data_IF_514649556916
#
_entry.id   IF_514649556916
#
_cell.length_a   1.000
_cell.length_b   1.000
_cell.length_c   1.000
_cell.angle_alpha   90.00
_cell.angle_beta   90.00
_cell.angle_gamma   90.00
#
_symmetry.space_group_name_H-M   'P 1'
#
loop_
_entity.id
_entity.type
_entity.pdbx_description
1 polymer ?
#
# COMPACT_ATOMS: atom_id res chain seq x y z
N UNK A 1 54.90 -4.83 61.39
CA UNK A 1 56.26 -4.60 61.89
C UNK A 1 56.89 -3.75 61.51
N UNK A 2 57.74 -2.96 62.61
CA UNK A 2 58.72 -2.10 62.03
C UNK A 2 59.75 -2.91 60.95
N UNK A 3 60.67 -1.41 60.39
CA UNK A 3 62.21 -2.06 59.63
C UNK A 3 62.77 -2.90 60.49
N UNK A 4 63.69 -3.67 59.88
CA UNK A 4 64.72 -4.34 60.40
C UNK A 4 65.71 -3.21 60.87
N UNK A 5 65.91 -3.86 62.39
CA UNK A 5 66.80 -3.37 63.43
C UNK A 5 67.73 -2.66 62.96
N UNK A 6 68.40 -1.12 62.83
CA UNK A 6 69.53 -0.99 62.58
C UNK A 6 70.46 -1.07 63.05
N UNK A 7 71.64 -1.43 62.50
CA UNK A 7 73.01 -1.47 62.72
C UNK A 7 73.83 -1.03 63.58
N UNK A 8 74.24 -1.56 64.62
CA UNK A 8 75.20 -0.25 65.84
C UNK A 8 76.18 0.41 64.82
N UNK A 9 76.16 1.83 65.44
CA UNK A 9 77.02 2.86 64.60
C UNK A 9 78.78 2.34 65.10
N UNK A 10 79.15 1.23 64.30
CA UNK A 10 80.80 1.34 64.34
C UNK A 10 80.83 0.83 63.00
N UNK A 11 82.34 0.72 62.47
CA UNK A 11 82.45 0.56 60.98
C UNK A 11 82.41 -0.53 59.94
N UNK A 12 81.65 -1.52 60.58
CA UNK A 12 81.00 -2.55 60.02
C UNK A 12 79.58 -3.24 60.36
N UNK A 13 79.22 -2.08 61.58
CA UNK A 13 77.99 -2.18 62.13
C UNK A 13 77.39 -3.43 62.72
N UNK A 14 78.66 -4.20 63.31
CA UNK A 14 78.66 -5.64 64.48
C UNK A 14 79.47 -4.94 66.02
N UNK A 15 79.30 -5.18 67.12
CA UNK A 15 79.76 -4.91 68.24
C UNK A 15 80.87 -5.47 68.24
N UNK A 16 82.14 -4.87 69.02
CA UNK A 16 83.71 -5.36 68.89
C UNK A 16 84.26 -4.79 70.23
N UNK A 17 85.10 -6.11 70.90
CA UNK A 17 85.53 -5.31 71.93
C UNK A 17 86.60 -4.42 72.00
N UNK A 18 86.97 -3.78 72.99
CA UNK A 18 88.30 -3.03 73.03
C UNK A 18 89.49 -3.63 73.11
N UNK A 19 90.63 -3.14 72.60
CA UNK A 19 91.90 -3.82 72.64
C UNK A 19 92.98 -2.12 73.46
N UNK A 20 92.85 -2.34 74.87
CA UNK A 20 94.24 -1.64 75.23
C UNK A 20 95.31 -1.70 75.22
N UNK A 21 96.20 -2.73 74.11
CA UNK A 21 97.09 -2.20 73.54
C UNK A 21 97.55 -1.56 72.49
N UNK A 22 96.49 -1.40 71.72
CA UNK A 22 96.21 -0.10 70.39
C UNK A 22 95.41 0.94 70.84
N UNK A 23 94.79 1.21 72.13
CA UNK A 23 94.35 2.04 72.14
C UNK A 23 92.58 2.25 71.64
N UNK A 24 92.43 1.18 70.63
CA UNK A 24 90.93 0.88 70.34
C UNK A 24 89.72 0.79 71.30
N UNK A 25 89.04 1.76 71.41
CA UNK A 25 87.49 1.59 72.16
C UNK A 25 86.82 0.37 71.48
N UNK A 26 85.89 -0.20 72.87
CA UNK A 26 84.97 -1.19 72.29
C UNK A 26 84.00 -0.37 71.56
N UNK A 27 82.94 -1.30 70.84
CA UNK A 27 82.11 -0.53 70.42
C UNK A 27 80.49 -0.27 71.86
N UNK A 28 80.63 0.42 72.30
CA UNK A 28 79.93 1.34 73.25
C UNK A 28 78.24 1.16 72.59
N UNK A 29 77.42 0.59 73.34
CA UNK A 29 75.61 -0.01 73.24
C UNK A 29 75.72 1.42 73.81
N UNK A 30 74.88 2.07 72.19
CA UNK A 30 74.20 3.41 72.38
C UNK A 30 72.69 3.11 73.01
N UNK A 31 72.21 4.43 73.84
CA UNK A 31 70.49 4.51 73.96
C UNK A 31 69.93 4.12 73.07
N UNK A 32 70.13 5.10 71.84
CA UNK A 32 69.52 4.90 70.37
C UNK A 32 69.38 3.13 69.85
N UNK A 33 70.51 2.73 69.90
CA UNK A 33 70.22 1.05 69.28
C UNK A 33 69.44 0.09 70.76
N UNK A 34 69.65 0.77 71.87
CA UNK A 34 69.09 -0.27 72.58
C UNK A 34 67.35 0.09 72.92
N UNK A 35 67.16 1.28 72.95
CA UNK A 35 65.65 1.71 72.55
C UNK A 35 65.20 1.38 70.93
N UNK A 36 66.12 1.28 70.02
CA UNK A 36 65.59 0.33 68.98
C UNK A 36 65.12 -0.69 69.03
N UNK A 37 65.74 -1.27 69.64
CA UNK A 37 65.97 -2.64 70.15
C UNK A 37 64.80 -3.24 70.77
N UNK A 38 64.88 -2.59 71.97
CA UNK A 38 62.96 -2.93 72.77
C UNK A 38 61.61 -2.64 71.56
N UNK A 39 62.04 -1.57 71.04
CA UNK A 39 61.31 -1.10 70.09
C UNK A 39 61.04 -1.71 69.12
N UNK A 40 61.66 -2.81 68.51
CA UNK A 40 61.69 -3.60 67.50
C UNK A 40 60.64 -4.91 68.27
N UNK A 41 61.54 -5.36 69.41
CA UNK A 41 61.09 -6.13 70.28
C UNK A 41 59.48 -6.43 70.68
N UNK A 42 59.09 -4.94 71.09
CA UNK A 42 57.76 -4.82 71.31
C UNK A 42 56.59 -4.79 70.02
N UNK A 43 57.21 -4.27 68.94
CA UNK A 43 56.49 -4.26 67.38
C UNK A 43 56.05 -5.96 67.36
N UNK A 44 57.07 -6.77 67.52
CA UNK A 44 57.19 -8.43 67.14
C UNK A 44 55.90 -8.81 68.72
N UNK A 45 55.60 -8.56 69.52
CA UNK A 45 54.70 -8.53 70.44
C UNK A 45 53.43 -8.21 70.37
N UNK A 46 53.28 -7.14 69.71
CA UNK A 46 52.10 -6.32 68.99
C UNK A 46 51.57 -7.11 67.91
N UNK A 47 52.04 -8.13 67.75
CA UNK A 47 51.58 -8.62 65.89
C UNK A 47 51.27 -10.09 66.76
N UNK A 48 52.10 -10.67 67.36
CA UNK A 48 51.45 -11.55 68.01
C UNK A 48 50.47 -11.84 69.07
N UNK A 49 50.46 -10.70 69.76
CA UNK A 49 49.36 -10.45 70.38
C UNK A 49 47.81 -9.70 69.40
N UNK A 50 48.07 -9.31 68.29
CA UNK A 50 47.08 -9.41 67.45
C UNK A 50 46.82 -10.59 66.64
N UNK A 51 47.57 -11.55 66.46
CA UNK A 51 46.99 -12.91 66.02
C UNK A 51 46.72 -14.23 67.03
N UNK A 52 46.86 -13.61 68.43
CA UNK A 52 46.09 -14.11 69.43
C UNK A 52 45.06 -13.40 69.95
N UNK A 53 44.80 -11.93 69.57
CA UNK A 53 43.09 -11.09 69.37
C UNK A 53 42.15 -11.50 68.04
N UNK A 54 43.07 -11.74 67.00
CA UNK A 54 41.83 -12.54 65.93
C UNK A 54 41.39 -14.09 66.14
N UNK A 55 41.87 -14.25 66.99
CA UNK A 55 41.78 -16.44 67.64
C UNK A 55 41.07 -15.75 68.85
N UNK A 56 40.32 -14.28 69.35
CA UNK A 56 39.79 -14.42 70.76
C UNK A 56 40.22 -14.81 71.56
N UNK A 57 41.73 -14.59 71.91
CA UNK A 57 42.46 -15.31 72.97
C UNK A 57 43.23 -14.30 73.60
N UNK A 58 43.50 -13.99 74.96
CA UNK A 58 43.88 -13.28 75.98
C UNK A 58 45.60 -13.63 76.26
N UNK A 59 46.52 -12.99 76.14
CA UNK A 59 47.82 -13.18 76.47
C UNK A 59 48.17 -13.84 77.79
N UNK A 60 48.42 -15.21 78.33
CA UNK A 60 48.71 -15.89 79.65
C UNK A 60 49.77 -15.91 79.53
N UNK A 61 50.91 -15.27 80.81
CA UNK A 61 52.16 -15.23 80.80
C UNK A 61 52.82 -16.66 80.91
N UNK A 62 52.00 -17.50 81.71
CA UNK A 62 52.46 -19.08 82.35
C UNK A 62 52.03 -20.21 80.48
N UNK A 63 51.80 -19.74 79.62
CA UNK A 63 51.50 -20.96 79.00
C UNK A 63 51.96 -20.40 77.20
N UNK A 64 53.05 -21.84 76.88
CA UNK A 64 53.46 -21.76 75.76
C UNK A 64 53.13 -22.30 74.29
N UNK A 65 51.74 -22.39 74.24
CA UNK A 65 50.84 -23.14 73.20
C UNK A 65 49.86 -21.86 72.56
N UNK A 66 50.00 -20.53 72.79
CA UNK A 66 49.23 -19.91 73.08
C UNK A 66 49.23 -19.24 71.71
N UNK A 67 50.15 -19.43 70.48
CA UNK A 67 50.01 -18.72 69.56
C UNK A 67 49.81 -19.83 68.52
N UNK A 68 50.23 -21.11 68.74
CA UNK A 68 50.19 -22.01 67.64
C UNK A 68 47.75 -22.39 67.94
N UNK A 69 48.02 -22.10 69.28
CA UNK A 69 46.03 -21.95 69.60
C UNK A 69 45.60 -21.04 68.70
N UNK A 70 45.85 -19.95 68.64
CA UNK A 70 45.95 -18.99 67.73
C UNK A 70 45.56 -18.97 66.40
N UNK A 71 46.44 -19.60 65.81
CA UNK A 71 46.68 -19.61 64.51
C UNK A 71 45.32 -21.05 64.06
N UNK A 72 45.47 -21.93 64.67
CA UNK A 72 44.69 -22.85 64.90
C UNK A 72 42.94 -22.51 65.05
N UNK A 73 43.01 -21.61 65.56
CA UNK A 73 41.27 -20.76 65.87
C UNK A 73 41.59 -20.09 64.86
N UNK A 74 42.11 -19.14 64.29
CA UNK A 74 42.39 -18.16 62.81
C UNK A 74 42.00 -19.32 62.07
N UNK A 75 42.71 -20.06 61.77
CA UNK A 75 42.52 -21.39 60.47
C UNK A 75 40.83 -22.03 60.62
N UNK A 76 40.93 -22.23 61.79
CA UNK A 76 39.27 -22.87 61.68
C UNK A 76 38.07 -21.76 61.59
N UNK A 77 39.02 -20.43 61.96
CA UNK A 77 37.57 -19.31 61.74
C UNK A 77 37.41 -19.13 60.08
N UNK A 78 38.69 -19.49 59.49
CA UNK A 78 38.93 -18.79 58.47
C UNK A 78 38.64 -20.13 57.41
N UNK A 79 38.79 -21.70 57.75
CA UNK A 79 38.27 -22.70 57.17
C UNK A 79 37.07 -23.06 57.52
N UNK A 80 36.49 -22.96 58.36
CA UNK A 80 34.77 -22.46 58.86
C UNK A 80 34.16 -22.42 57.89
N UNK A 81 34.39 -22.87 56.53
CA UNK A 81 33.52 -22.55 55.07
C UNK A 81 32.46 -23.80 55.09
N UNK A 82 30.91 -23.08 54.75
CA UNK A 82 29.92 -23.47 54.89
C UNK A 82 29.57 -24.86 54.21
N UNK A 83 30.54 -25.93 53.56
CA UNK A 83 30.97 -26.68 52.79
C UNK A 83 30.91 -28.32 53.62
N UNK A 84 31.66 -28.34 54.79
CA UNK A 84 31.65 -29.58 55.79
C UNK A 84 30.41 -29.51 56.39
N UNK A 85 28.95 -29.21 56.13
CA UNK A 85 28.14 -29.55 56.59
C UNK A 85 26.93 -30.72 55.16
N UNK A 86 27.79 -30.40 53.82
CA UNK A 86 27.22 -31.35 53.05
C UNK A 86 28.02 -33.15 52.86
N UNK A 87 28.79 -32.96 54.43
CA UNK A 87 28.90 -34.68 54.94
C UNK A 87 27.84 -35.29 54.66
N UNK A 88 27.63 -36.30 54.07
CA UNK A 88 26.55 -37.70 54.21
C UNK A 88 26.61 -37.53 56.18
N UNK A 89 25.22 -37.46 56.58
CA UNK A 89 24.52 -36.95 57.32
C UNK A 89 24.53 -38.52 58.49
N UNK A 90 23.87 -38.97 58.11
CA UNK A 90 23.17 -39.97 58.25
C UNK A 90 22.24 -41.13 57.44
N UNK A 91 21.89 -42.50 57.55
CA UNK A 91 20.56 -42.93 56.66
C UNK A 91 19.81 -42.79 57.64
N UNK A 92 18.37 -42.58 56.69
CA UNK A 92 17.64 -42.29 57.80
C UNK A 92 16.21 -43.65 57.68
N UNK A 93 15.70 -44.07 59.20
CA UNK A 93 15.73 -44.93 59.19
C UNK A 93 13.74 -44.96 59.20
N UNK A 94 13.23 -46.02 59.50
CA UNK A 94 11.68 -46.16 59.36
C UNK A 94 10.62 -45.42 59.97
N UNK A 95 11.34 -44.98 60.90
CA UNK A 95 10.58 -44.10 62.19
C UNK A 95 11.21 -42.26 62.26
N UNK A 96 11.82 -42.35 61.13
CA UNK A 96 12.41 -40.57 60.79
C UNK A 96 11.44 -39.89 60.13
N UNK A 97 10.48 -39.18 60.97
CA UNK A 97 9.70 -37.90 60.55
C UNK A 97 10.52 -37.17 59.46
N UNK A 98 10.15 -36.96 58.70
CA UNK A 98 11.42 -35.32 57.67
C UNK A 98 10.96 -33.96 58.27
N UNK A 99 9.62 -34.21 59.16
CA UNK A 99 9.02 -32.86 59.86
C UNK A 99 10.17 -32.29 60.95
N UNK A 100 11.17 -33.62 61.68
CA UNK A 100 11.73 -33.73 62.88
C UNK A 100 13.23 -32.79 62.11
N UNK A 101 13.51 -33.05 60.65
CA UNK A 101 14.88 -32.79 60.42
C UNK A 101 14.87 -31.28 59.98
N UNK A 102 15.37 -30.17 60.99
CA UNK A 102 15.54 -28.67 60.82
C UNK A 102 15.98 -27.88 61.53
N UNK A 103 16.85 -26.40 61.70
CA UNK A 103 17.32 -26.00 62.26
C UNK A 103 18.86 -26.33 62.38
N UNK A 104 19.60 -25.93 62.98
CA UNK A 104 21.66 -25.66 62.58
C UNK A 104 21.73 -27.29 63.09
N UNK A 105 21.06 -27.94 64.04
CA UNK A 105 22.20 -29.72 64.42
C UNK A 105 21.61 -30.25 63.39
N UNK A 106 20.36 -30.06 62.42
CA UNK A 106 19.80 -31.21 61.27
C UNK A 106 20.59 -30.87 60.07
N UNK A 107 21.08 -29.89 59.87
CA UNK A 107 21.57 -29.32 58.24
C UNK A 107 22.44 -30.48 57.88
N UNK A 108 22.31 -30.96 56.75
CA UNK A 108 23.05 -31.85 55.75
C UNK A 108 22.34 -32.84 55.15
N UNK A 109 22.62 -34.00 54.44
CA UNK A 109 22.65 -34.65 53.65
C UNK A 109 22.28 -36.38 54.19
N UNK A 110 20.99 -36.22 53.88
CA UNK A 110 20.82 -37.79 54.34
C UNK A 110 20.10 -39.16 52.90
N UNK A 111 20.65 -39.85 53.31
CA UNK A 111 20.08 -40.93 52.38
C UNK A 111 18.60 -41.99 52.96
N UNK A 112 17.72 -41.80 52.32
CA UNK A 112 16.50 -42.38 52.20
C UNK A 112 17.03 -43.78 51.59
N UNK A 113 17.22 -45.29 52.18
CA UNK A 113 17.68 -46.23 51.20
C UNK A 113 16.56 -47.19 50.91
N UNK A 114 15.27 -46.92 51.29
CA UNK A 114 14.31 -47.85 50.88
C UNK A 114 13.06 -47.00 50.85
N UNK A 115 11.98 -47.57 49.36
CA UNK A 115 10.70 -47.04 49.24
C UNK A 115 9.97 -47.26 50.36
N UNK A 116 9.87 -48.63 51.12
CA UNK A 116 8.76 -48.81 52.22
C UNK A 116 9.18 -48.16 53.19
N UNK A 117 9.84 -47.03 53.63
CA UNK A 117 10.57 -45.94 54.77
C UNK A 117 10.19 -44.84 54.53
N UNK A 118 10.05 -44.30 53.14
CA UNK A 118 9.71 -42.72 52.74
C UNK A 118 8.24 -43.05 52.63
N UNK A 119 7.32 -43.19 53.87
CA UNK A 119 6.25 -43.13 53.81
C UNK A 119 5.92 -41.84 53.92
N UNK A 120 4.15 -41.15 53.38
CA UNK A 120 3.49 -40.08 53.56
C UNK A 120 3.43 -39.70 54.42
N UNK A 121 2.83 -40.93 55.64
CA UNK A 121 2.92 -40.12 57.17
C UNK A 121 4.07 -39.98 58.13
N UNK A 122 5.20 -40.18 57.46
CA UNK A 122 6.43 -39.88 57.73
C UNK A 122 7.02 -38.34 57.09
N UNK A 123 6.24 -37.84 55.87
CA UNK A 123 6.00 -36.81 55.48
C UNK A 123 7.01 -36.37 54.21
N UNK A 124 7.30 -37.68 53.81
CA UNK A 124 7.88 -37.88 52.56
C UNK A 124 6.90 -37.49 51.59
N UNK A 125 7.40 -36.61 50.27
CA UNK A 125 6.30 -36.33 49.50
C UNK A 125 6.64 -36.97 48.52
N UNK A 126 6.80 -38.36 48.46
CA UNK A 126 6.63 -39.62 47.33
C UNK A 126 7.04 -40.88 47.91
N UNK A 127 6.34 -42.00 47.68
CA UNK A 127 6.64 -42.99 48.48
C UNK A 127 7.87 -43.82 47.90
N UNK A 128 9.48 -43.15 47.81
CA UNK A 128 10.23 -43.90 47.27
C UNK A 128 11.72 -43.32 47.89
N UNK A 129 12.83 -44.00 47.58
CA UNK A 129 13.91 -43.38 48.38
C UNK A 129 14.43 -42.84 47.82
N UNK A 130 15.47 -42.23 47.86
CA UNK A 130 16.44 -40.97 47.60
C UNK A 130 17.21 -40.41 48.30
N UNK A 131 17.45 -38.85 48.26
CA UNK A 131 18.69 -37.62 49.23
C UNK A 131 17.54 -37.17 49.03
N UNK A 132 17.85 -36.74 50.40
CA UNK A 132 17.16 -35.58 51.25
C UNK A 132 18.46 -34.22 51.59
N UNK A 133 18.26 -33.11 51.05
CA UNK A 133 19.15 -32.16 51.95
C UNK A 133 18.03 -31.29 52.63
N UNK A 134 19.01 -31.14 53.81
CA UNK A 134 18.05 -30.14 54.90
C UNK A 134 19.17 -28.41 54.67
N UNK A 135 18.56 -27.84 54.00
CA UNK A 135 19.84 -26.83 54.18
C UNK A 135 18.95 -25.43 55.40
N UNK A 136 20.48 -24.36 55.44
CA UNK A 136 20.55 -23.34 56.43
C UNK A 136 19.04 -22.67 55.66
N UNK A 137 18.08 -21.96 55.70
CA UNK A 137 17.65 -21.02 55.12
C UNK A 137 16.58 -20.25 56.62
N UNK A 138 15.76 -19.01 55.88
CA UNK A 138 14.86 -18.31 57.41
C UNK A 138 14.15 -19.36 57.63
N UNK A 139 14.26 -19.09 59.21
CA UNK A 139 13.30 -19.82 60.18
C UNK A 139 14.11 -20.76 60.53
N UNK A 140 13.52 -22.34 60.45
CA UNK A 140 14.42 -23.19 60.22
C UNK A 140 15.31 -24.22 59.25
N UNK A 141 14.91 -23.37 58.22
CA UNK A 141 15.13 -24.19 56.87
C UNK A 141 14.98 -24.40 55.25
N UNK A 142 15.28 -25.01 55.11
CA UNK A 142 14.66 -25.45 53.75
C UNK A 142 15.23 -27.20 53.44
N UNK A 143 14.03 -27.63 52.70
CA UNK A 143 14.08 -29.24 52.84
C UNK A 143 14.36 -29.37 51.09
N UNK A 144 15.47 -30.04 50.30
CA UNK A 144 15.04 -30.88 49.15
C UNK A 144 15.35 -32.45 48.70
N UNK A 145 14.36 -32.89 48.39
CA UNK A 145 14.38 -34.41 48.00
C UNK A 145 14.22 -34.53 47.06
N UNK A 146 15.37 -35.72 46.62
CA UNK A 146 15.76 -36.07 44.93
C UNK A 146 15.54 -37.86 45.24
N UNK A 147 14.35 -38.35 45.05
CA UNK A 147 14.11 -39.82 44.82
C UNK A 147 14.95 -40.16 43.33
N UNK A 148 15.19 -41.77 44.18
CA UNK A 148 16.37 -42.44 43.49
C UNK A 148 16.35 -42.36 41.68
N UNK A 149 15.56 -42.80 41.20
CA UNK A 149 14.23 -43.03 40.11
C UNK A 149 13.70 -41.96 38.97
N UNK A 150 13.61 -40.50 39.39
CA UNK A 150 13.01 -39.83 38.68
C UNK A 150 13.71 -38.50 38.75
N UNK A 151 13.71 -37.29 37.67
CA UNK A 151 14.19 -36.59 37.60
C UNK A 151 13.48 -35.17 38.34
N UNK A 152 12.38 -35.73 39.44
CA UNK A 152 12.12 -34.44 39.99
C UNK A 152 12.46 -34.13 41.40
N UNK A 153 12.71 -32.91 41.77
CA UNK A 153 12.93 -32.71 43.12
C UNK A 153 11.89 -31.79 43.43
N UNK A 154 11.62 -32.30 44.77
CA UNK A 154 10.89 -32.10 45.87
C UNK A 154 11.47 -30.46 47.01
N UNK A 155 10.45 -29.54 46.87
CA UNK A 155 11.17 -28.19 47.57
C UNK A 155 10.37 -28.20 48.73
N UNK A 156 10.59 -28.10 49.94
CA UNK A 156 9.31 -27.36 51.26
C UNK A 156 10.57 -26.52 51.98
N UNK A 157 10.22 -25.29 52.32
CA UNK A 157 10.20 -24.61 53.80
C UNK A 157 9.46 -24.34 54.77
N UNK A 158 10.58 -23.88 55.87
CA UNK A 158 9.90 -23.99 57.09
C UNK A 158 9.41 -22.82 56.95
N UNK A 159 7.80 -22.18 57.72
CA UNK A 159 7.29 -20.72 57.90
C UNK A 159 7.64 -20.26 59.03
N UNK A 160 7.30 -18.74 59.52
CA UNK A 160 7.19 -18.22 60.83
C UNK A 160 7.01 -19.16 61.74
N UNK A 161 6.01 -20.15 62.07
CA UNK A 161 5.85 -20.46 63.01
C UNK A 161 6.33 -21.84 63.42
N UNK A 162 7.59 -22.65 62.31
CA UNK A 162 8.56 -22.99 62.53
C UNK A 162 8.07 -24.87 61.67
N UNK A 163 6.72 -24.24 61.47
CA UNK A 163 6.41 -25.61 60.40
C UNK A 163 6.83 -25.75 59.15
N UNK A 164 6.52 -26.71 58.24
CA UNK A 164 6.73 -26.98 57.13
C UNK A 164 6.03 -27.19 56.18
N UNK A 165 5.59 -25.88 55.03
CA UNK A 165 4.88 -25.74 53.97
C UNK A 165 4.71 -27.15 53.22
N UNK A 166 3.88 -27.19 52.55
CA UNK A 166 3.77 -27.96 51.19
C UNK A 166 5.02 -28.63 50.83
N UNK A 167 5.01 -29.24 50.17
CA UNK A 167 5.96 -29.83 49.09
C UNK A 167 5.42 -29.40 47.49
N UNK A 168 6.72 -28.33 46.89
CA UNK A 168 6.37 -28.53 45.54
C UNK A 168 7.58 -28.80 44.39
N UNK A 169 7.11 -29.04 43.73
CA UNK A 169 7.66 -29.76 42.60
C UNK A 169 8.82 -28.63 41.71
N UNK A 170 10.13 -28.92 41.56
CA UNK A 170 11.05 -28.14 40.76
C UNK A 170 11.48 -29.28 39.86
N UNK A 171 10.72 -28.66 38.14
CA UNK A 171 10.91 -29.04 37.35
C UNK A 171 9.30 -29.98 37.35
N UNK A 172 8.28 -29.38 37.20
CA UNK A 172 7.53 -29.90 37.16
C UNK A 172 6.81 -29.67 35.36
N UNK A 173 6.81 -31.06 34.62
CA UNK A 173 6.39 -30.76 33.37
C UNK A 173 4.60 -30.96 32.89
N UNK A 174 4.00 -30.13 32.35
CA UNK A 174 2.69 -30.11 32.34
C UNK A 174 2.64 -31.03 30.76
N UNK A 175 1.41 -32.59 30.86
CA UNK A 175 1.24 -32.93 29.28
C UNK A 175 -0.16 -32.54 29.56
N UNK A 176 -0.92 -31.13 29.34
CA UNK A 176 -2.19 -31.06 29.17
C UNK A 176 -1.86 -29.74 28.80
N UNK A 177 -3.47 -29.41 28.00
CA UNK A 177 -3.46 -27.58 27.76
C UNK A 177 -4.82 -27.24 28.82
N UNK A 178 -4.74 -27.77 29.90
CA UNK A 178 -5.60 -27.37 30.78
C UNK A 178 -5.20 -26.53 31.79
N UNK A 179 -3.66 -26.98 32.23
CA UNK A 179 -3.09 -26.40 33.47
C UNK A 179 -3.13 -24.62 33.73
N UNK A 180 -3.53 -24.16 34.31
CA UNK A 180 -2.91 -22.38 34.56
C UNK A 180 -2.09 -22.28 35.89
N UNK A 181 -1.15 -23.28 35.30
CA UNK A 181 0.60 -22.92 36.58
C UNK A 181 1.26 -22.06 36.11
N UNK A 182 1.80 -21.38 36.65
CA UNK A 182 2.09 -20.11 36.42
C UNK A 182 3.69 -20.51 36.64
N UNK A 183 3.94 -21.79 37.18
CA UNK A 183 5.63 -22.33 37.47
C UNK A 183 5.80 -23.48 36.56
N UNK A 184 4.93 -24.39 36.21
CA UNK A 184 5.40 -25.47 35.54
C UNK A 184 5.95 -25.62 34.00
N UNK A 185 6.75 -26.19 33.60
CA UNK A 185 7.02 -26.36 31.53
C UNK A 185 6.47 -27.16 31.16
N UNK A 186 5.89 -26.13 30.06
CA UNK A 186 5.32 -27.27 29.23
C UNK A 186 6.28 -29.19 28.51
N UNK A 187 5.42 -29.47 28.43
CA UNK A 187 6.14 -30.90 28.21
C UNK A 187 6.63 -31.01 26.46
N UNK A 188 7.57 -31.15 26.25
CA UNK A 188 7.85 -31.21 24.46
C UNK A 188 7.01 -31.81 23.51
N UNK A 189 5.91 -33.23 23.90
CA UNK A 189 5.00 -33.25 23.35
C UNK A 189 4.00 -32.32 23.08
N UNK A 190 3.62 -31.89 24.40
CA UNK A 190 2.58 -31.12 24.25
C UNK A 190 3.14 -29.07 23.42
N UNK A 191 4.25 -29.08 23.26
CA UNK A 191 4.75 -28.20 23.05
C UNK A 191 4.75 -28.35 21.15
N UNK A 192 5.23 -29.72 20.94
CA UNK A 192 5.00 -30.02 19.51
C UNK A 192 3.25 -29.82 19.39
N UNK A 193 2.62 -30.47 19.84
CA UNK A 193 1.08 -30.69 19.72
C UNK A 193 0.57 -29.09 19.66
N UNK A 194 1.06 -28.21 20.37
CA UNK A 194 0.97 -26.99 20.30
C UNK A 194 1.19 -26.08 19.22
N UNK A 195 2.25 -26.35 18.41
CA UNK A 195 3.05 -25.95 17.38
C UNK A 195 2.39 -26.52 16.06
N UNK A 196 1.77 -27.65 16.08
CA UNK A 196 1.03 -28.23 15.02
C UNK A 196 -0.52 -27.42 14.98
N UNK A 197 -1.43 -27.56 16.33
CA UNK A 197 -2.61 -27.11 16.49
C UNK A 197 -2.33 -25.74 15.90
N UNK A 198 -1.18 -24.89 16.16
CA UNK A 198 -1.13 -23.12 16.23
C UNK A 198 -0.93 -23.21 14.76
N UNK A 199 -0.45 -24.13 14.20
CA UNK A 199 -0.32 -24.28 12.71
C UNK A 199 -1.68 -23.98 11.61
N UNK A 200 -2.81 -24.50 12.58
CA UNK A 200 -4.14 -24.69 12.01
C UNK A 200 -4.68 -23.55 12.72
N UNK A 201 -4.58 -22.64 13.47
CA UNK A 201 -4.85 -21.49 13.97
C UNK A 201 -5.35 -20.14 13.36
N UNK A 202 -4.03 -20.14 12.59
CA UNK A 202 -3.73 -19.06 11.58
C UNK A 202 -4.90 -19.52 10.23
N UNK A 203 -5.80 -18.74 9.72
CA UNK A 203 -6.77 -19.29 7.93
C UNK A 203 -5.90 -19.27 7.15
N UNK A 204 -4.98 -20.19 7.04
CA UNK A 204 -4.70 -21.05 5.79
C UNK A 204 -5.72 -21.96 5.33
N UNK A 205 -6.66 -21.31 4.14
CA UNK A 205 -7.78 -22.26 3.84
C UNK A 205 -6.67 -23.77 3.58
N UNK A 206 -7.77 -24.94 4.09
CA UNK A 206 -6.95 -26.19 3.94
C UNK A 206 -6.89 -26.47 2.70
N UNK A 207 -5.51 -26.27 1.71
CA UNK A 207 -4.66 -26.78 0.42
C UNK A 207 -5.70 -28.43 0.45
N UNK A 208 -6.01 -28.86 1.02
CA UNK A 208 -6.83 -30.36 0.94
C UNK A 208 -7.96 -29.90 -0.58
N UNK A 209 -7.68 -29.88 -1.25
CA UNK A 209 -8.49 -29.69 -3.19
C UNK A 209 -9.42 -31.20 -2.36
N UNK A 210 -10.94 -31.28 -2.48
CA UNK A 210 -11.56 -31.96 -2.08
C UNK A 210 -12.44 -31.93 -3.68
N UNK A 211 -12.68 -33.46 -4.17
CA UNK A 211 -13.22 -33.58 -5.86
C UNK A 211 -14.58 -33.54 -5.46
N UNK A 212 -15.50 -32.72 -6.15
CA UNK A 212 -16.63 -32.86 -6.25
C UNK A 212 -17.66 -33.92 -6.82
N UNK A 213 -18.46 -34.02 -6.74
CA UNK A 213 -19.39 -35.41 -7.05
C UNK A 213 -19.81 -35.29 -8.47
N UNK A 214 -20.60 -35.94 -9.12
CA UNK A 214 -21.87 -36.01 -10.08
C UNK A 214 -22.99 -35.34 -9.52
N UNK A 215 -23.04 -35.32 -8.44
CA UNK A 215 -24.48 -34.76 -8.14
C UNK A 215 -24.02 -33.44 -6.85
N UNK A 216 -23.22 -33.42 -6.65
CA UNK A 216 -23.03 -32.04 -5.60
C UNK A 216 -23.58 -30.89 -6.08
N UNK A 217 -24.33 -30.07 -5.30
CA UNK A 217 -25.06 -29.13 -5.99
C UNK A 217 -24.39 -27.88 -4.86
N UNK A 218 -24.02 -26.65 -6.00
CA UNK A 218 -22.64 -25.89 -5.04
C UNK A 218 -23.72 -24.32 -4.48
N UNK A 219 -24.64 -24.76 -4.19
CA UNK A 219 -25.45 -23.91 -2.70
C UNK A 219 -25.28 -24.40 -1.43
N UNK A 220 -24.75 -26.10 -1.73
CA UNK A 220 -24.43 -26.69 -0.17
C UNK A 220 -23.36 -26.78 0.52
N UNK A 221 -23.13 -25.65 -0.23
CA UNK A 221 -20.98 -25.93 0.06
C UNK A 221 -20.98 -24.53 1.24
N UNK A 222 -21.28 -24.51 1.99
CA UNK A 222 -21.28 -23.11 3.00
C UNK A 222 -19.98 -23.37 3.88
N UNK A 223 -18.89 -23.99 3.79
CA UNK A 223 -17.88 -24.05 4.34
C UNK A 223 -16.51 -23.70 3.45
N UNK A 224 -15.81 -23.02 4.29
CA UNK A 224 -14.68 -22.68 3.87
C UNK A 224 -14.02 -23.33 2.87
N UNK A 225 -13.45 -23.42 1.85
CA UNK A 225 -12.70 -24.43 1.21
C UNK A 225 -12.27 -24.36 -0.17
N UNK A 226 -11.19 -25.14 -0.47
CA UNK A 226 -11.14 -25.02 -1.88
C UNK A 226 -11.61 -26.50 -2.78
N UNK A 227 -12.46 -27.14 -3.48
CA UNK A 227 -13.11 -27.76 -4.32
C UNK A 227 -13.22 -27.96 -5.82
N UNK A 228 -12.90 -28.79 -6.57
CA UNK A 228 -12.52 -29.22 -7.84
C UNK A 228 -13.52 -30.11 -8.30
N UNK A 229 -13.98 -29.48 -8.95
CA UNK A 229 -14.77 -29.99 -10.40
C UNK A 229 -13.86 -30.59 -11.64
N UNK A 230 -13.80 -32.17 -11.49
CA UNK A 230 -12.59 -32.40 -12.48
C UNK A 230 -12.57 -32.71 -13.68
N UNK A 231 -14.17 -32.43 -14.43
CA UNK A 231 -14.93 -33.00 -15.37
C UNK A 231 -16.10 -32.42 -15.90
N UNK A 232 -16.03 -31.87 -16.86
CA UNK A 232 -16.96 -30.74 -17.15
C UNK A 232 -18.26 -31.48 -17.88
N UNK A 233 -18.19 -32.91 -17.94
CA UNK A 233 -19.78 -33.61 -17.63
C UNK A 233 -20.28 -33.93 -16.51
N UNK A 234 -19.62 -33.78 -15.44
CA UNK A 234 -20.10 -33.63 -13.87
C UNK A 234 -20.45 -32.14 -13.61
N UNK A 235 -19.88 -31.28 -13.97
CA UNK A 235 -20.58 -30.01 -14.10
C UNK A 235 -21.94 -29.26 -14.29
N UNK A 236 -22.54 -28.60 -13.86
CA UNK A 236 -24.27 -28.53 -14.18
C UNK A 236 -25.07 -27.03 -13.66
N UNK A 237 -25.72 -26.57 -14.94
CA UNK A 237 -26.10 -25.19 -14.44
C UNK A 237 -27.53 -25.68 -13.33
N UNK A 238 -28.26 -27.28 -13.37
CA UNK A 238 -29.25 -27.32 -12.70
C UNK A 238 -28.69 -27.13 -11.31
N UNK A 239 -27.18 -27.71 -11.20
CA UNK A 239 -26.68 -27.51 -9.85
C UNK A 239 -26.07 -26.21 -9.30
N UNK A 240 -26.53 -25.45 -9.88
CA UNK A 240 -26.29 -24.09 -9.32
C UNK A 240 -24.41 -24.02 -9.50
N UNK A 241 -23.63 -24.32 -10.91
CA UNK A 241 -22.40 -23.96 -11.39
C UNK A 241 -22.72 -22.60 -12.63
N UNK A 242 -21.95 -22.18 -12.83
CA UNK A 242 -22.25 -20.61 -13.30
C UNK A 242 -21.97 -20.72 -14.62
N UNK A 243 -21.06 -22.20 -14.98
CA UNK A 243 -21.02 -22.79 -16.27
C UNK A 243 -21.09 -24.07 -16.03
N UNK A 244 -21.47 -25.36 -17.16
CA UNK A 244 -21.33 -26.88 -17.27
C UNK A 244 -19.62 -27.27 -17.69
N UNK A 245 -18.88 -26.34 -16.61
CA UNK A 245 -17.75 -26.40 -17.03
C UNK A 245 -16.78 -26.93 -15.97
N UNK A 246 -15.51 -27.86 -16.04
CA UNK A 246 -14.66 -28.23 -14.83
C UNK A 246 -13.94 -27.03 -14.72
N UNK A 247 -13.60 -26.81 -13.70
CA UNK A 247 -13.22 -26.03 -12.86
C UNK A 247 -12.81 -26.02 -11.38
N UNK A 248 -12.58 -24.98 -10.65
CA UNK A 248 -12.84 -25.16 -9.01
C UNK A 248 -13.44 -24.07 -8.53
N UNK A 249 -13.73 -24.43 -7.56
CA UNK A 249 -14.78 -23.51 -6.82
C UNK A 249 -13.90 -23.32 -5.63
N UNK A 250 -14.09 -21.87 -4.94
CA UNK A 250 -13.70 -21.86 -3.69
C UNK A 250 -14.70 -20.83 -3.12
N UNK A 251 -14.86 -21.58 -2.05
CA UNK A 251 -15.67 -21.26 -0.71
C UNK A 251 -15.04 -20.11 0.21
N UNK A 252 -15.93 -18.77 0.56
CA UNK A 252 -14.86 -17.85 1.52
C UNK A 252 -15.43 -16.98 2.34
N UNK A 253 -15.04 -16.26 3.41
CA UNK A 253 -15.98 -15.60 4.32
C UNK A 253 -17.11 -16.54 4.79
N UNK A 254 -16.34 -17.28 5.43
CA UNK A 254 -17.54 -18.33 6.31
C UNK A 254 -18.95 -18.43 5.53
N UNK A 255 -18.64 -19.13 4.30
CA UNK A 255 -19.35 -19.92 3.38
C UNK A 255 -20.76 -18.90 2.61
N UNK A 256 -20.05 -17.64 2.67
CA UNK A 256 -20.87 -16.16 2.36
C UNK A 256 -20.55 -15.85 1.09
N UNK A 257 -19.30 -16.43 0.48
CA UNK A 257 -18.48 -15.89 -0.72
C UNK A 257 -18.68 -17.36 -1.54
N UNK A 258 -18.51 -17.38 -2.40
CA UNK A 258 -18.17 -17.92 -3.41
C UNK A 258 -17.46 -17.88 -4.78
N UNK A 259 -16.32 -17.89 -5.45
CA UNK A 259 -15.09 -18.09 -6.65
C UNK A 259 -15.24 -19.59 -7.55
N UNK A 260 -15.89 -19.15 -8.57
CA UNK A 260 -15.94 -20.32 -9.36
C UNK A 260 -14.90 -20.24 -11.11
N UNK A 261 -13.68 -20.61 -10.77
CA UNK A 261 -12.71 -20.73 -12.04
C UNK A 261 -12.80 -21.87 -12.75
N UNK A 262 -13.24 -21.67 -14.04
CA UNK A 262 -13.07 -22.64 -15.06
C UNK A 262 -11.72 -23.20 -15.69
N UNK A 263 -11.47 -24.44 -16.04
CA UNK A 263 -10.29 -24.42 -16.33
C UNK A 263 -9.60 -24.04 -17.77
N UNK A 264 -10.24 -23.18 -18.27
CA UNK A 264 -10.52 -22.51 -19.44
C UNK A 264 -10.34 -20.56 -18.99
N UNK A 265 -9.96 -20.55 -17.29
CA UNK A 265 -9.65 -19.29 -17.02
C UNK A 265 -10.80 -18.32 -16.95
N UNK A 266 -12.05 -18.71 -16.88
CA UNK A 266 -13.34 -17.71 -16.78
C UNK A 266 -13.60 -17.57 -15.50
N UNK A 267 -13.57 -16.61 -14.74
CA UNK A 267 -14.08 -17.14 -13.05
C UNK A 267 -15.46 -15.88 -12.78
N UNK A 268 -15.80 -16.62 -12.55
CA UNK A 268 -17.15 -16.65 -11.63
C UNK A 268 -16.94 -15.93 -10.14
N UNK A 269 -17.83 -15.00 -9.71
CA UNK A 269 -18.18 -14.54 -7.95
C UNK A 269 -20.08 -14.80 -7.51
N UNK A 270 -19.63 -15.24 -6.54
CA UNK A 270 -21.03 -14.84 -6.10
C UNK A 270 -21.37 -14.68 -4.72
N UNK A 271 -22.17 -14.56 -4.02
CA UNK A 271 -22.34 -13.98 -2.28
C UNK A 271 -24.05 -14.57 -2.14
N UNK A 272 -23.80 -15.06 -0.98
CA UNK A 272 -24.89 -15.30 0.11
C UNK A 272 -25.61 -14.05 1.01
N UNK A 273 -26.30 -13.18 0.74
CA UNK A 273 -27.03 -12.60 1.21
C UNK A 273 -28.16 -12.75 1.36
N UNK A 274 -29.01 -11.96 2.34
CA UNK A 274 -30.57 -11.92 2.48
C UNK A 274 -31.29 -13.57 2.61
N UNK A 275 -30.69 -14.36 2.89
CA UNK A 275 -30.99 -15.52 2.97
C UNK A 275 -31.14 -16.57 1.79
N UNK A 276 -29.87 -16.21 0.45
CA UNK A 276 -29.99 -16.93 -0.55
C UNK A 276 -29.17 -16.22 -1.09
N UNK A 277 -28.52 -17.24 -2.21
CA UNK A 277 -27.48 -17.01 -2.85
C UNK A 277 -27.37 -15.95 -4.12
N UNK A 278 -26.82 -14.94 -4.24
CA UNK A 278 -27.10 -14.13 -6.11
C UNK A 278 -26.68 -14.93 -6.86
N UNK A 279 -27.16 -14.24 -7.83
CA UNK A 279 -26.60 -14.77 -9.43
C UNK A 279 -25.06 -14.46 -9.34
N UNK A 280 -24.87 -16.03 -10.05
CA UNK A 280 -23.15 -15.73 -10.60
C UNK A 280 -22.77 -14.56 -11.94
N UNK A 281 -21.97 -13.41 -11.14
CA UNK A 281 -21.22 -12.52 -11.67
C UNK A 281 -19.47 -12.52 -12.55
N UNK A 282 -19.66 -12.63 -13.80
CA UNK A 282 -18.26 -12.94 -14.41
C UNK A 282 -17.65 -11.96 -14.18
N UNK A 283 -16.30 -12.28 -13.99
CA UNK A 283 -14.94 -11.46 -12.86
C UNK A 283 -13.28 -11.44 -13.58
N UNK A 284 -13.31 -12.28 -14.87
CA UNK A 284 -12.06 -12.20 -15.52
C UNK A 284 -12.35 -10.92 -16.43
N UNK A 285 -12.99 -9.89 -16.50
CA UNK A 285 -12.77 -9.17 -17.82
C UNK A 285 -13.40 -9.08 -18.79
N UNK A 286 -14.04 -10.28 -18.99
CA UNK A 286 -14.48 -9.99 -20.16
C UNK A 286 -15.64 -9.29 -20.79
N UNK A 287 -14.99 -8.32 -21.73
CA UNK A 287 -16.27 -7.99 -22.10
C UNK A 287 -16.59 -6.27 -21.81
N UNK A 288 -14.90 -5.94 -21.21
CA UNK A 288 -15.33 -4.49 -20.20
C UNK A 288 -13.77 -3.98 -21.64
N UNK A 289 -13.53 -2.96 -21.43
CA UNK A 289 -12.66 -2.09 -22.51
C UNK A 289 -11.18 -2.02 -21.29
N UNK A 290 -10.22 -2.17 -21.43
CA UNK A 290 -8.83 -1.48 -20.35
C UNK A 290 -8.57 -0.26 -20.70
N UNK A 291 -8.50 -0.22 -19.39
CA UNK A 291 -8.14 1.66 -18.89
C UNK A 291 -6.44 2.31 -19.82
N UNK A 292 -5.46 0.90 -20.16
CA UNK A 292 -4.37 0.91 -20.78
C UNK A 292 -4.61 1.61 -22.17
N UNK A 293 -5.68 0.59 -22.55
CA UNK A 293 -6.06 1.00 -23.97
C UNK A 293 -6.07 -0.75 -24.27
N UNK A 294 -7.40 -0.84 -25.45
CA UNK A 294 -8.13 -1.73 -25.97
C UNK A 294 -7.95 -1.51 -27.75
N UNK A 295 -8.02 -3.13 -28.32
CA UNK A 295 -9.08 -3.05 -29.53
C UNK A 295 -9.63 -3.13 -29.99
N UNK A 296 -10.89 -2.10 -30.49
CA UNK A 296 -11.99 -2.98 -31.10
C UNK A 296 -12.05 -3.93 -32.35
N UNK A 297 -11.62 -4.89 -32.48
CA UNK A 297 -11.76 -5.63 -34.06
C UNK A 297 -13.04 -5.72 -34.82
N UNK A 298 -14.15 -5.54 -33.86
CA UNK A 298 -15.28 -5.26 -34.08
C UNK A 298 -16.15 -3.89 -34.27
N UNK A 299 -17.87 -3.84 -34.87
CA UNK A 299 -18.48 -2.72 -34.62
C UNK A 299 -18.91 -2.29 -33.45
N UNK A 300 -18.44 -0.75 -33.04
CA UNK A 300 -18.40 -0.54 -31.85
C UNK A 300 -20.24 -0.05 -32.54
N UNK A 301 -21.20 -0.06 -31.60
CA UNK A 301 -22.27 0.37 -31.22
C UNK A 301 -22.71 0.78 -30.15
N UNK A 302 -23.28 2.09 -29.89
CA UNK A 302 -23.42 2.53 -29.04
C UNK A 302 -25.06 3.31 -28.76
N UNK A 303 -25.88 2.65 -27.86
CA UNK A 303 -27.27 2.47 -27.67
C UNK A 303 -27.80 3.61 -26.91
N UNK A 304 -28.15 4.55 -26.72
CA UNK A 304 -28.90 4.90 -25.91
C UNK A 304 -29.90 4.34 -25.81
N UNK A 305 -30.25 3.93 -24.12
CA UNK A 305 -31.64 3.33 -23.81
C UNK A 305 -32.55 4.79 -23.51
N UNK A 306 -32.56 5.83 -23.12
CA UNK A 306 -33.41 6.92 -23.16
C UNK A 306 -32.48 8.13 -23.78
N UNK A 307 -32.89 8.98 -24.77
CA UNK A 307 -31.98 10.21 -25.01
C UNK A 307 -31.21 10.00 -26.20
N UNK A 308 -30.60 11.45 -26.81
CA UNK A 308 -29.99 11.03 -27.83
C UNK A 308 -28.42 10.33 -27.41
N UNK A 309 -27.89 9.28 -27.98
CA UNK A 309 -27.23 8.47 -28.39
C UNK A 309 -25.53 9.35 -28.99
N UNK A 310 -25.13 9.74 -27.68
CA UNK A 310 -23.75 9.84 -27.93
C UNK A 310 -22.53 9.35 -27.80
N UNK A 311 -21.66 9.25 -28.66
CA UNK A 311 -20.02 9.28 -27.81
C UNK A 311 -19.15 10.27 -27.65
N UNK A 312 -18.70 10.46 -26.31
CA UNK A 312 -18.05 11.34 -25.42
C UNK A 312 -16.63 11.88 -25.66
N UNK A 313 -16.42 12.61 -26.26
CA UNK A 313 -14.58 12.92 -25.96
C UNK A 313 -13.85 13.75 -25.34
N UNK A 314 -13.75 13.47 -24.33
CA UNK A 314 -13.40 14.63 -22.86
C UNK A 314 -12.15 15.71 -23.64
N UNK A 315 -11.99 16.91 -22.83
CA UNK A 315 -11.22 18.06 -23.22
C UNK A 315 -10.81 18.17 -21.79
N UNK A 316 -9.58 18.85 -22.00
CA UNK A 316 -9.00 19.28 -20.17
C UNK A 316 -10.12 20.65 -19.55
N UNK A 317 -11.30 20.24 -20.15
CA UNK A 317 -12.14 21.45 -19.96
C UNK A 317 -13.57 21.40 -20.68
N UNK A 318 -14.25 20.71 -20.16
CA UNK A 318 -15.78 20.37 -21.06
C UNK A 318 -15.15 18.90 -21.52
N UNK A 319 -16.21 18.83 -22.56
CA UNK A 319 -16.19 17.84 -23.34
C UNK A 319 -16.89 17.88 -24.93
N UNK A 320 -16.81 16.84 -26.08
CA UNK A 320 -17.38 16.95 -26.88
C UNK A 320 -18.28 15.75 -26.96
N UNK A 321 -19.82 15.88 -27.78
CA UNK A 321 -20.84 14.98 -27.89
C UNK A 321 -20.74 14.78 -29.40
N UNK A 322 -20.44 13.53 -29.88
CA UNK A 322 -21.47 13.35 -31.49
C UNK A 322 -22.42 12.80 -31.15
N UNK A 323 -23.58 13.55 -31.45
CA UNK A 323 -24.80 13.13 -30.71
C UNK A 323 -26.02 12.54 -32.44
N UNK A 324 -26.94 11.77 -32.24
CA UNK A 324 -27.66 11.24 -33.22
C UNK A 324 -29.12 11.53 -32.52
N UNK A 325 -29.88 12.05 -33.10
CA UNK A 325 -31.13 12.13 -32.80
C UNK A 325 -31.91 10.71 -32.41
N UNK A 326 -32.66 10.56 -31.23
CA UNK A 326 -33.11 8.94 -31.43
C UNK A 326 -34.56 8.89 -32.14
N UNK A 327 -35.14 9.90 -32.99
CA UNK A 327 -35.98 9.64 -33.68
C UNK A 327 -35.59 9.78 -35.36
N UNK A 328 -34.03 9.50 -35.22
CA UNK A 328 -33.43 9.64 -36.70
C UNK A 328 -34.37 8.72 -37.57
N UNK A 329 -35.41 7.94 -37.55
CA UNK A 329 -36.39 7.73 -38.54
C UNK A 329 -36.95 8.57 -39.41
N UNK A 330 -37.49 9.49 -38.32
CA UNK A 330 -37.81 10.75 -39.19
C UNK A 330 -37.06 11.75 -39.11
N UNK A 331 -36.26 12.06 -38.18
CA UNK A 331 -35.10 13.59 -38.04
C UNK A 331 -33.60 12.76 -38.09
N UNK A 332 -33.23 12.48 -39.16
CA UNK A 332 -31.79 11.68 -39.20
C UNK A 332 -30.73 13.01 -38.98
N UNK A 333 -31.24 14.22 -38.09
CA UNK A 333 -30.10 14.84 -37.58
C UNK A 333 -28.66 14.15 -36.72
N UNK A 334 -27.64 14.68 -37.26
CA UNK A 334 -26.33 14.55 -36.53
C UNK A 334 -25.87 16.25 -36.05
N UNK A 335 -25.42 15.99 -34.78
CA UNK A 335 -25.02 17.41 -34.06
C UNK A 335 -23.79 17.11 -33.57
N UNK A 336 -22.21 17.76 -33.40
CA UNK A 336 -21.14 18.24 -32.77
C UNK A 336 -21.50 18.90 -31.76
N UNK A 337 -21.58 18.28 -30.42
CA UNK A 337 -22.12 19.60 -29.19
C UNK A 337 -20.81 19.57 -28.30
N UNK A 338 -20.21 20.65 -27.84
CA UNK A 338 -18.78 21.47 -26.78
C UNK A 338 -19.90 21.59 -25.81
N UNK A 339 -19.46 20.92 -24.64
CA UNK A 339 -20.14 21.47 -23.28
C UNK A 339 -19.09 21.87 -22.90
N UNK A 340 -19.29 23.37 -21.74
CA UNK A 340 -17.79 23.31 -20.52
C UNK A 340 -18.35 23.18 -19.75
N UNK A 341 -16.94 23.16 -18.84
CA UNK A 341 -17.18 23.04 -16.92
C UNK A 341 -18.29 23.07 -16.75
N UNK A 342 -18.81 24.22 -17.00
CA UNK A 342 -19.92 25.14 -15.90
C UNK A 342 -21.49 24.88 -16.83
N UNK A 343 -21.64 23.97 -17.34
CA UNK A 343 -22.42 23.14 -18.11
C UNK A 343 -22.62 23.94 -19.61
N UNK A 344 -22.70 24.81 -19.81
CA UNK A 344 -23.05 25.70 -21.16
C UNK A 344 -22.84 24.44 -22.37
N UNK A 345 -23.34 24.87 -23.30
CA UNK A 345 -23.31 24.08 -24.54
C UNK A 345 -23.39 25.13 -25.75
N UNK A 346 -22.04 24.65 -26.76
CA UNK A 346 -22.07 24.91 -28.50
C UNK A 346 -21.90 24.15 -29.44
N UNK A 347 -22.99 24.32 -30.14
CA UNK A 347 -23.72 23.00 -30.96
C UNK A 347 -23.00 23.48 -32.70
N UNK A 348 -22.37 22.51 -33.36
CA UNK A 348 -22.54 22.46 -34.77
C UNK A 348 -23.43 21.33 -35.48
N UNK A 349 -24.78 22.35 -36.03
CA UNK A 349 -25.47 21.51 -35.89
C UNK A 349 -25.84 21.33 -37.89
N UNK A 350 -25.93 20.25 -38.21
CA UNK A 350 -26.32 19.76 -39.44
C UNK A 350 -27.62 19.57 -39.69
N UNK A 351 -28.56 20.24 -40.47
CA UNK A 351 -30.07 20.36 -40.84
C UNK A 351 -29.73 18.92 -41.10
N UNK A 352 -31.37 18.45 -41.03
CA UNK A 352 -31.84 17.27 -40.89
C UNK A 352 -32.22 16.73 -42.74
N UNK A 353 -31.51 15.22 -42.82
CA UNK A 353 -31.66 14.96 -44.30
C UNK A 353 -32.49 14.21 -44.19
N UNK A 354 -33.26 14.20 -45.35
CA UNK A 354 -34.85 13.35 -45.93
C UNK A 354 -34.03 11.67 -46.95
N UNK A 355 -32.95 12.78 -47.71
CA UNK A 355 -32.45 11.75 -48.85
C UNK A 355 -31.01 11.77 -48.56
N UNK A 356 -30.48 10.84 -49.63
CA UNK A 356 -28.79 11.34 -49.73
C UNK A 356 -28.71 12.23 -49.98
N UNK A 357 -27.53 12.78 -49.06
CA UNK A 357 -26.43 14.27 -49.68
C UNK A 357 -25.24 14.44 -49.60
N UNK A 358 -24.21 14.83 -49.77
CA UNK A 358 -23.29 14.62 -50.31
C UNK A 358 -22.96 16.31 -49.39
N UNK A 359 -21.76 15.90 -48.33
CA UNK A 359 -21.11 17.36 -47.46
C UNK A 359 -20.47 17.81 -48.05
N UNK A 360 -20.44 19.50 -48.14
CA UNK A 360 -19.14 19.42 -49.02
C UNK A 360 -17.92 20.75 -48.42
N UNK A 361 -16.63 20.10 -48.14
CA UNK A 361 -16.18 21.33 -47.69
C UNK A 361 -15.90 22.60 -48.10
N UNK A 362 -15.83 23.74 -47.66
CA UNK A 362 -15.99 24.74 -48.13
C UNK A 362 -15.43 25.26 -49.18
N UNK A 363 -13.94 25.05 -49.37
CA UNK A 363 -13.67 25.35 -50.57
C UNK A 363 -13.87 24.64 -51.81
N UNK A 364 -14.47 23.33 -51.80
CA UNK A 364 -15.43 22.92 -53.19
C UNK A 364 -16.64 23.46 -53.53
N UNK A 365 -16.88 23.83 -52.06
CA UNK A 365 -18.11 24.97 -52.39
C UNK A 365 -18.00 26.06 -53.06
N UNK A 366 -16.86 27.40 -52.78
CA UNK A 366 -16.62 28.72 -53.43
C UNK A 366 -16.00 27.95 -54.76
N UNK A 367 -15.44 26.82 -54.89
CA UNK A 367 -14.78 26.70 -56.37
C UNK A 367 -16.30 26.18 -57.59
N UNK A 368 -17.09 26.12 -56.96
CA UNK A 368 -18.28 25.49 -57.45
C UNK A 368 -19.24 26.60 -57.96
N UNK A 369 -19.18 27.36 -57.06
CA UNK A 369 -20.05 28.88 -57.32
C UNK A 369 -19.32 30.12 -58.07
N UNK A 370 -18.01 29.89 -58.18
CA UNK A 370 -17.18 30.50 -58.96
C UNK A 370 -17.70 30.56 -60.54
N UNK A 371 -18.72 29.19 -60.89
CA UNK A 371 -19.66 28.92 -62.10
C UNK A 371 -20.45 29.57 -62.60
N UNK A 372 -21.16 29.98 -61.24
CA UNK A 372 -22.60 30.71 -61.52
C UNK A 372 -21.95 32.88 -61.72
N UNK A 373 -22.72 33.04 -62.64
CA UNK A 373 -22.65 34.55 -62.50
C UNK A 373 -23.41 35.29 -61.42
N UNK A 374 -22.89 36.12 -60.52
CA UNK A 374 -23.33 36.95 -59.35
C UNK A 374 -24.49 38.06 -60.16
N UNK A 375 -24.86 38.49 -59.11
CA UNK A 375 -26.00 39.64 -59.34
C UNK A 375 -25.22 40.64 -59.07
N UNK A 376 -23.82 40.60 -58.22
CA UNK A 376 -22.86 42.18 -58.15
C UNK A 376 -22.02 41.91 -59.34
N UNK A 377 -21.87 40.95 -60.29
CA UNK A 377 -20.74 40.57 -61.76
C UNK A 377 -21.69 41.95 -62.71
N UNK A 378 -23.04 42.34 -62.39
CA UNK A 378 -23.50 43.48 -63.61
C UNK A 378 -23.41 44.72 -62.61
N UNK A 379 -23.18 45.68 -63.25
CA UNK A 379 -22.88 47.40 -63.35
C UNK A 379 -24.12 48.21 -64.16
N UNK A 380 -25.07 48.71 -63.78
CA UNK A 380 -25.95 49.26 -64.38
C UNK A 380 -26.28 50.51 -63.57
N UNK A 381 -26.97 51.31 -64.46
CA UNK A 381 -27.61 52.51 -63.76
C UNK A 381 -29.40 52.05 -64.38
N UNK A 382 -30.25 51.93 -64.01
CA UNK A 382 -31.64 51.54 -64.25
C UNK A 382 -32.71 52.83 -64.68
N UNK A 383 -32.50 53.85 -64.51
CA UNK A 383 -33.06 55.39 -64.93
C UNK A 383 -33.66 55.13 -66.44
N UNK A 384 -34.97 56.26 -66.64
CA UNK A 384 -35.11 55.87 -67.94
C UNK A 384 -34.26 56.11 -69.13
N UNK A 385 -33.17 56.77 -69.00
CA UNK A 385 -32.04 56.88 -69.71
C UNK A 385 -31.05 55.85 -68.85
N UNK A 386 -30.51 54.80 -69.50
CA UNK A 386 -30.01 54.18 -68.32
C UNK A 386 -29.28 52.68 -69.77
N UNK A 387 -27.93 52.09 -68.66
CA UNK A 387 -27.43 51.26 -68.81
C UNK A 387 -27.27 49.67 -68.03
N UNK A 388 -26.76 48.48 -68.90
CA UNK A 388 -26.41 47.48 -67.54
C UNK A 388 -25.55 46.98 -68.40
N UNK A 389 -24.16 46.79 -67.70
CA UNK A 389 -22.84 46.50 -68.33
C UNK A 389 -22.48 44.68 -67.77
N UNK A 390 -22.91 43.67 -68.72
CA UNK A 390 -23.18 42.45 -68.50
C UNK A 390 -21.90 41.84 -68.02
N UNK A 391 -21.22 40.91 -67.26
CA UNK A 391 -20.40 40.00 -66.16
C UNK A 391 -19.33 39.79 -67.82
N UNK A 392 -19.67 39.78 -69.07
CA UNK A 392 -18.86 39.29 -70.54
C UNK A 392 -18.31 40.53 -70.91
N UNK A 393 -18.69 41.97 -70.40
CA UNK A 393 -18.36 42.51 -71.29
C UNK A 393 -19.17 43.69 -72.19
N UNK A 394 -20.22 43.15 -72.64
CA UNK A 394 -21.07 43.62 -73.39
C UNK A 394 -21.86 45.31 -72.10
N UNK A 395 -22.39 45.65 -73.13
CA UNK A 395 -23.22 46.96 -72.53
C UNK A 395 -24.34 46.96 -73.45
N UNK A 396 -25.66 47.06 -72.55
CA UNK A 396 -26.86 47.20 -73.11
C UNK A 396 -27.32 48.85 -72.60
N UNK A 397 -27.57 49.88 -73.26
CA UNK A 397 -28.09 51.20 -73.36
C UNK A 397 -29.52 51.65 -74.18
N UNK A 398 -30.13 52.40 -73.52
CA UNK A 398 -31.50 52.69 -73.48
C UNK A 398 -31.49 54.28 -72.83
N UNK A 399 -32.70 55.02 -73.85
CA UNK A 399 -32.92 56.06 -73.72
C UNK A 399 -34.47 56.46 -74.23
N UNK A 400 -34.74 57.84 -74.02
CA UNK A 400 -35.54 58.56 -75.10
C UNK A 400 -34.91 59.71 -75.23
N UNK A 401 -35.69 60.09 -76.64
CA UNK A 401 -34.62 61.55 -77.69
C UNK A 401 -35.91 62.09 -78.18
N UNK A 402 -35.34 63.13 -78.09
CA UNK A 402 -36.86 64.58 -77.87
C UNK A 402 -36.85 65.08 -79.34
N UNK A 403 -36.00 64.34 -80.32
CA UNK A 403 -35.15 65.86 -81.19
C UNK A 403 -34.07 65.06 -82.45
N UNK A 404 -33.91 65.51 -83.54
CA UNK A 404 -33.24 64.81 -84.73
C UNK A 404 -31.79 65.56 -84.48
N UNK A 405 -30.74 64.62 -84.26
CA UNK A 405 -29.13 65.23 -84.36
C UNK A 405 -28.47 64.39 -83.88
N UNK A 406 -26.94 64.97 -83.63
CA UNK A 406 -26.12 63.34 -82.69
C UNK A 406 -26.58 63.66 -81.07
N UNK A 407 -26.49 62.44 -80.63
CA UNK A 407 -27.11 62.12 -79.56
C UNK A 407 -25.98 61.60 -79.11
N UNK A 408 -25.73 61.62 -77.72
CA UNK A 408 -25.01 60.83 -76.76
C UNK A 408 -25.55 59.71 -75.96
N UNK A 409 -24.82 58.57 -76.21
CA UNK A 409 -25.27 57.80 -74.91
C UNK A 409 -24.57 57.65 -73.87
N UNK A 410 -25.79 56.99 -72.90
CA UNK A 410 -25.54 57.31 -71.14
C UNK A 410 -24.43 56.92 -70.74
N UNK A 411 -23.09 56.19 -71.30
CA UNK A 411 -21.71 56.03 -71.22
C UNK A 411 -21.15 55.95 -72.51
N UNK A 412 -20.06 55.87 -72.67
CA UNK A 412 -18.96 55.73 -73.88
C UNK A 412 -18.87 54.66 -73.56
N UNK A 413 -19.42 53.37 -74.87
CA UNK A 413 -18.87 51.70 -75.31
C UNK A 413 -17.07 52.11 -75.43
N UNK A 414 -16.28 51.45 -74.43
CA UNK A 414 -15.08 51.46 -74.34
C UNK A 414 -14.36 51.16 -75.31
N UNK A 415 -15.04 50.48 -76.32
CA UNK A 415 -14.66 49.44 -77.81
C UNK A 415 -15.22 50.14 -79.07
N UNK A 416 -16.05 49.68 -79.00
CA UNK A 416 -17.33 49.84 -80.09
C UNK A 416 -18.71 50.14 -79.80
N UNK A 417 -19.73 50.97 -80.25
CA UNK A 417 -20.85 50.76 -80.42
C UNK A 417 -21.47 49.81 -81.79
N UNK A 418 -21.93 48.82 -81.63
CA UNK A 418 -22.63 47.85 -82.48
C UNK A 418 -23.33 48.25 -83.17
N UNK A 419 -24.21 48.03 -82.64
CA UNK A 419 -25.36 48.93 -82.95
C UNK A 419 -26.87 50.09 -82.29
N UNK A 420 -27.07 51.11 -82.76
CA UNK A 420 -28.13 51.14 -82.19
C UNK A 420 -29.55 51.43 -82.66
N UNK A 421 -30.75 51.11 -82.12
CA UNK A 421 -32.25 50.59 -82.77
C UNK A 421 -32.71 51.47 -82.25
N UNK A 422 -33.84 52.19 -82.90
CA UNK A 422 -34.57 53.57 -82.53
C UNK A 422 -36.16 52.81 -83.11
N UNK A 423 -36.65 53.60 -82.26
CA UNK A 423 -38.34 53.61 -82.25
C UNK A 423 -39.11 54.43 -82.22
N UNK A 424 -40.02 54.51 -82.57
CA UNK A 424 -41.09 56.11 -82.15
C UNK A 424 -41.42 55.92 -80.31
N UNK A 425 -42.05 56.33 -79.57
CA UNK A 425 -42.12 56.21 -78.25
C UNK A 425 -43.70 55.69 -78.19
N UNK A 426 -44.41 56.46 -78.49
CA UNK A 426 -46.08 56.60 -77.52
C UNK A 426 -46.81 56.76 -78.81
N UNK A 427 -46.59 57.53 -80.11
CA UNK A 427 -47.38 57.68 -80.98
C UNK A 427 -46.63 57.84 -82.86
N UNK A 428 -47.58 57.36 -84.23
CA UNK A 428 -46.93 57.91 -85.06
C UNK A 428 -47.58 59.40 -85.33
N UNK A 429 -46.37 59.65 -85.85
CA UNK A 429 -47.42 61.51 -86.27
C UNK A 429 -48.12 61.65 -87.11
N UNK A 430 -48.53 62.31 -87.77
CA UNK A 430 -49.60 62.69 -88.47
C UNK A 430 -49.47 62.07 -89.49
N UNK A 431 -48.31 61.52 -89.86
CA UNK A 431 -47.97 60.60 -91.30
C UNK A 431 -46.91 59.74 -90.88
N UNK A 432 -46.67 58.40 -91.63
CA UNK A 432 -45.86 57.30 -91.54
C UNK A 432 -45.06 58.00 -91.43
N UNK A 433 -43.74 57.65 -89.87
CA UNK A 433 -42.36 58.77 -89.70
C UNK A 433 -41.90 57.73 -88.73
N UNK A 434 -41.20 56.62 -89.47
CA UNK A 434 -40.23 56.33 -88.99
C UNK A 434 -38.85 56.35 -88.82
N UNK A 435 -38.65 56.45 -87.09
CA UNK A 435 -37.24 56.49 -86.32
C UNK A 435 -36.67 55.48 -87.06
N UNK A 436 -35.14 56.40 -87.17
CA UNK A 436 -33.86 55.45 -87.24
C UNK A 436 -32.81 56.03 -86.60
N UNK A 437 -31.69 55.35 -86.34
CA UNK A 437 -30.49 55.44 -86.03
C UNK A 437 -29.39 55.15 -86.46
N UNK A 438 -28.44 55.36 -86.38
CA UNK A 438 -26.53 54.74 -87.07
C UNK A 438 -25.84 55.14 -85.61
N UNK A 439 -25.11 54.32 -85.62
CA UNK A 439 -23.75 54.52 -84.48
C UNK A 439 -22.83 55.49 -85.33
N UNK A 440 -22.32 56.66 -85.01
CA UNK A 440 -21.35 58.19 -84.98
C UNK A 440 -20.36 57.34 -84.51
N UNK A 441 -19.89 57.14 -83.30
CA UNK A 441 -18.80 56.76 -82.60
C UNK A 441 -18.99 55.69 -81.42
N UNK A 442 -17.94 55.87 -80.85
CA UNK A 442 -17.97 55.13 -78.81
C UNK A 442 -19.18 55.82 -78.00
N UNK A 443 -19.21 57.30 -78.11
CA UNK A 443 -19.86 58.25 -77.32
C UNK A 443 -21.28 58.43 -77.76
N UNK A 444 -21.10 58.38 -79.19
CA UNK A 444 -22.51 59.19 -79.71
C UNK A 444 -23.03 58.41 -80.92
N UNK A 445 -24.33 58.25 -80.99
CA UNK A 445 -25.29 58.06 -82.26
C UNK A 445 -26.17 59.32 -82.55
N UNK A 446 -26.74 59.22 -84.21
CA UNK A 446 -27.59 60.08 -84.96
C UNK A 446 -28.75 59.24 -84.30
N UNK A 447 -29.84 60.21 -84.39
CA UNK A 447 -30.99 59.86 -84.18
C UNK A 447 -31.86 60.81 -85.37
N UNK A 448 -33.17 60.33 -86.13
CA UNK A 448 -33.66 60.94 -86.30
C UNK A 448 -35.11 60.30 -86.97
N UNK A 449 -36.21 60.85 -87.52
CA UNK A 449 -37.60 60.11 -87.96
C UNK A 449 -37.79 60.44 -89.68
N UNK A 450 -38.02 60.10 -90.47
CA UNK A 450 -38.55 60.03 -91.77
C UNK A 450 -39.83 60.14 -92.07
N UNK A 451 -40.50 61.23 -92.81
CA UNK A 451 -41.79 61.19 -92.83
C UNK A 451 -41.99 60.97 -94.39
N UNK A 452 -43.05 59.85 -94.47
CA UNK A 452 -43.64 59.34 -96.03
C UNK A 452 -43.95 60.71 -97.52
N UNK A 453 -44.07 62.05 -96.74
CA UNK A 453 -44.81 63.20 -97.40
C UNK A 453 -43.34 63.98 -97.98
N UNK A 454 -42.37 64.28 -97.19
CA UNK A 454 -41.36 65.15 -97.74
C UNK A 454 -39.92 64.16 -97.53
N UNK A 455 -39.06 65.30 -98.95
CA UNK A 455 -37.76 64.87 -98.36
C UNK A 455 -36.99 65.34 -97.74
N UNK A 456 -37.11 65.06 -96.26
CA UNK A 456 -36.36 65.64 -95.00
C UNK A 456 -36.39 64.71 -93.54
N UNK A 457 -35.39 64.87 -92.98
CA UNK A 457 -35.39 64.35 -91.41
C UNK A 457 -35.81 65.02 -90.45
N UNK A 458 -36.73 64.53 -89.73
CA UNK A 458 -37.92 65.43 -88.61
C UNK A 458 -37.37 64.83 -87.57
N UNK A 459 -37.35 65.86 -86.35
CA UNK A 459 -36.83 65.51 -84.71
C UNK A 459 -38.26 64.66 -83.77
N UNK A 460 -39.39 64.25 -84.74
CA UNK A 460 -40.05 63.50 -83.83
C UNK A 460 -39.84 62.49 -82.31
N UNK A 461 -40.51 62.61 -81.28
CA UNK A 461 -40.00 61.52 -79.82
C UNK A 461 -39.52 60.54 -80.39
N UNK A 462 -38.43 59.96 -80.12
CA UNK A 462 -38.28 58.20 -79.63
C UNK A 462 -38.02 57.98 -78.88
N UNK A 463 -37.00 56.62 -78.68
CA UNK A 463 -36.65 55.81 -77.56
C UNK A 463 -35.33 55.27 -78.40
N UNK A 464 -34.35 54.96 -78.03
CA UNK A 464 -33.35 54.22 -78.50
C UNK A 464 -32.81 52.71 -77.55
N UNK A 465 -32.23 51.67 -78.59
CA UNK A 465 -31.78 50.50 -77.38
C UNK A 465 -30.21 50.58 -78.71
N UNK A 466 -29.11 50.74 -78.06
CA UNK A 466 -27.85 50.45 -78.38
C UNK A 466 -27.08 49.30 -77.48
N UNK A 467 -26.44 48.27 -78.34
CA UNK A 467 -25.34 47.28 -78.11
C UNK A 467 -24.07 47.43 -78.15
N UNK A 468 -22.99 47.43 -77.50
CA UNK A 468 -21.46 47.16 -77.22
C UNK A 468 -20.71 46.95 -76.37
N UNK A 469 -19.14 46.79 -76.59
CA UNK A 469 -18.45 46.45 -75.40
C UNK A 469 -17.61 47.30 -75.32
#
# INVERSE_FOLDING_TARGET
MKDLLKKINSNDGNFHNGNPATGEQGTRVTAEWLNDNQNTLISYGEELNYVLTQAKLSPIPSKKTQLYEAIVNVIKAITGTPFQNFSATSSLNNMTNLNDLKGTGKYGVYSQSSNSNALTALNYPEQKAGTLFVLPSAYQGIQLYVPFDNQIIYIRRTNQASGFENWRIIGEVIDNLNSDSKTAGLSARQGKLLNENKAEKTEVMPLQRTSLSATDDLNDFRQNGIFAQTTSARASIERNYPEAVAGVLEVLYNGNFQRYTTFNSVCYQRDYRSGKWQDWRRVDSLGKVDRTGDTINGLLRINAQSGWSLLRLGTNQGYWDLEVNPNSESDRRLNLKYTNDSGSSTYIRFPATRVEQNIAYQSWVTEQAKNYVNKDDFTQNLSGTGWCKLPNGLILQWGQVSDAGNKSFPIAFPNVALIVLATNINRQGDRVDNSFAYVVDKATFYYGAKSSAFNGVTGSAGAFLAIGY
#
